data_IF_212956995591
#
_entry.id   IF_212956995591
#
_cell.length_a   1.000
_cell.length_b   1.000
_cell.length_c   1.000
_cell.angle_alpha   90.00
_cell.angle_beta   90.00
_cell.angle_gamma   90.00
#
_symmetry.space_group_name_H-M   'P 1'
#
loop_
_entity.id
_entity.type
_entity.pdbx_description
1 polymer ?
#
# COMPACT_ATOMS: atom_id res chain seq x y z
N UNK A 1 -25.11 -34.72 48.68
CA UNK A 1 -25.07 -33.24 48.23
C UNK A 1 -23.59 -33.07 47.96
N UNK A 2 -23.17 -32.94 46.87
CA UNK A 2 -21.95 -32.85 45.98
C UNK A 2 -22.26 -32.50 44.61
N UNK A 3 -22.40 -31.21 44.57
CA UNK A 3 -22.53 -30.49 42.75
C UNK A 3 -21.20 -30.90 42.22
N UNK A 4 -21.19 -31.49 41.80
CA UNK A 4 -19.11 -32.05 40.99
C UNK A 4 -19.20 -30.75 39.78
N UNK A 5 -18.50 -29.67 40.74
CA UNK A 5 -17.39 -28.64 39.79
C UNK A 5 -16.55 -28.91 38.47
N UNK A 6 -17.16 -30.13 37.94
CA UNK A 6 -16.85 -30.51 36.87
C UNK A 6 -16.93 -29.90 35.52
N UNK A 7 -17.57 -28.83 35.56
CA UNK A 7 -18.49 -28.06 34.22
C UNK A 7 -18.11 -26.59 34.13
N UNK A 8 -16.98 -26.54 35.19
CA UNK A 8 -16.78 -24.79 35.14
C UNK A 8 -15.25 -25.02 35.29
N UNK A 9 -14.39 -26.01 35.09
CA UNK A 9 -12.93 -25.97 35.10
C UNK A 9 -12.37 -26.26 33.53
N UNK A 10 -13.41 -26.52 32.55
CA UNK A 10 -13.39 -26.79 31.43
C UNK A 10 -13.92 -25.77 30.28
N UNK A 11 -14.71 -24.74 30.77
CA UNK A 11 -14.49 -23.47 30.17
C UNK A 11 -13.64 -22.34 30.98
N UNK A 12 -12.57 -22.35 31.35
CA UNK A 12 -11.57 -21.22 31.43
C UNK A 12 -10.69 -21.83 31.17
N UNK A 13 -10.53 -23.13 30.36
CA UNK A 13 -8.99 -23.55 29.60
C UNK A 13 -9.24 -23.00 27.99
N UNK A 14 -10.61 -22.82 27.90
CA UNK A 14 -10.63 -23.02 26.06
C UNK A 14 -10.41 -21.60 25.96
N UNK A 15 -10.50 -20.55 26.69
CA UNK A 15 -10.24 -19.37 26.51
C UNK A 15 -8.21 -18.74 26.38
N UNK A 16 -8.04 -19.98 26.78
CA UNK A 16 -6.07 -19.57 26.71
C UNK A 16 -5.18 -19.55 25.41
N UNK A 17 -5.81 -20.13 24.63
CA UNK A 17 -4.87 -20.63 23.21
C UNK A 17 -5.87 -19.73 21.93
N UNK A 18 -6.51 -18.18 22.39
CA UNK A 18 -6.05 -17.19 21.07
C UNK A 18 -4.85 -17.09 21.14
N UNK A 19 -4.10 -17.76 20.52
CA UNK A 19 -2.77 -17.79 20.01
C UNK A 19 -2.28 -16.79 19.56
N UNK A 20 -1.89 -15.16 19.75
CA UNK A 20 -1.98 -13.87 18.83
C UNK A 20 -0.68 -14.35 18.24
N UNK A 21 -1.22 -14.61 16.73
CA UNK A 21 0.04 -15.11 16.14
C UNK A 21 0.82 -13.52 15.28
N UNK A 22 1.94 -13.12 16.34
CA UNK A 22 2.70 -11.69 15.92
C UNK A 22 3.34 -12.13 14.75
N UNK A 23 2.83 -12.39 13.24
CA UNK A 23 3.54 -12.15 12.11
C UNK A 23 4.97 -10.82 12.43
N UNK A 24 5.95 -11.52 12.18
CA UNK A 24 7.31 -10.76 12.80
C UNK A 24 7.75 -11.00 11.60
N UNK A 25 7.38 -9.64 10.45
CA UNK A 25 7.88 -9.36 9.29
C UNK A 25 9.42 -9.45 9.93
N UNK A 26 10.22 -10.13 8.72
CA UNK A 26 11.97 -9.77 8.94
C UNK A 26 11.63 -8.11 7.75
N UNK A 27 13.12 -7.33 8.18
CA UNK A 27 13.61 -6.35 7.14
C UNK A 27 13.54 -7.13 6.17
N UNK A 28 13.38 -6.29 4.96
CA UNK A 28 13.59 -6.70 4.01
C UNK A 28 15.10 -6.33 3.54
N UNK A 29 15.83 -7.34 2.51
CA UNK A 29 17.35 -7.54 1.87
C UNK A 29 17.10 -8.19 0.74
N UNK A 30 18.05 -7.81 -0.66
CA UNK A 30 18.25 -8.51 -1.84
C UNK A 30 17.31 -8.48 -2.45
N UNK A 31 17.06 -8.83 -3.64
CA UNK A 31 16.30 -8.94 -4.73
C UNK A 31 14.66 -9.44 -4.67
N UNK A 32 13.68 -8.40 -5.10
CA UNK A 32 12.27 -8.87 -5.15
C UNK A 32 12.21 -8.41 -6.42
N UNK A 33 10.63 -9.09 -7.05
CA UNK A 33 10.16 -8.84 -8.27
C UNK A 33 9.15 -8.33 -8.31
N UNK A 34 8.67 -7.39 -9.15
CA UNK A 34 7.14 -6.35 -9.27
C UNK A 34 6.44 -6.86 -10.50
N UNK A 35 5.43 -7.45 -10.38
CA UNK A 35 4.31 -7.17 -11.11
C UNK A 35 4.86 -8.79 -12.47
N UNK A 36 3.70 -8.88 -13.36
CA UNK A 36 3.64 -10.34 -14.34
C UNK A 36 3.63 -11.53 -13.86
N UNK A 37 3.89 -12.54 -14.21
CA UNK A 37 3.15 -13.85 -13.21
C UNK A 37 3.94 -14.44 -11.98
N UNK A 38 3.51 -14.72 -10.96
CA UNK A 38 4.37 -14.97 -9.99
C UNK A 38 5.52 -14.12 -9.30
N UNK A 39 5.11 -13.10 -9.08
CA UNK A 39 6.28 -12.11 -8.35
C UNK A 39 6.08 -12.26 -7.05
N UNK A 40 6.99 -11.38 -6.40
CA UNK A 40 6.88 -11.53 -4.64
C UNK A 40 5.74 -10.09 -4.66
N UNK A 41 5.60 -8.97 -5.22
CA UNK A 41 5.06 -8.32 -4.92
C UNK A 41 4.10 -7.98 -6.60
N UNK A 42 3.00 -8.40 -6.69
CA UNK A 42 2.04 -7.71 -7.43
C UNK A 42 2.28 -6.27 -7.81
N UNK A 43 2.25 -5.48 -7.35
CA UNK A 43 2.26 -4.42 -7.36
C UNK A 43 3.01 -3.35 -6.92
N UNK A 44 3.53 -1.78 -7.11
CA UNK A 44 4.17 -1.46 -6.50
C UNK A 44 3.77 -1.15 -4.94
N UNK A 45 2.23 -0.41 -4.34
CA UNK A 45 1.84 -0.66 -3.54
C UNK A 45 2.05 -1.62 -2.41
N UNK A 46 2.13 -2.63 -2.95
CA UNK A 46 2.79 -3.69 -1.87
C UNK A 46 3.52 -3.68 -1.79
N UNK A 47 4.87 -3.22 -2.34
CA UNK A 47 5.89 -3.56 -2.09
C UNK A 47 6.23 -2.79 -1.21
N UNK A 48 6.03 -1.52 -1.60
CA UNK A 48 6.39 -0.02 -0.75
C UNK A 48 5.64 -0.48 0.46
N UNK A 49 4.22 -0.74 1.13
CA UNK A 49 3.79 -0.76 2.09
C UNK A 49 4.74 -2.03 3.18
N UNK A 50 5.41 -2.70 2.23
CA UNK A 50 6.38 -3.84 3.11
C UNK A 50 7.14 -3.24 3.45
N UNK A 51 8.03 -2.47 2.65
CA UNK A 51 9.21 -1.43 2.60
C UNK A 51 9.11 -0.68 4.12
N UNK A 52 7.71 0.18 4.21
CA UNK A 52 7.32 1.22 5.34
C UNK A 52 7.03 0.06 6.45
N UNK A 53 6.42 -0.80 6.28
CA UNK A 53 6.12 -1.57 7.98
C UNK A 53 7.37 -2.09 8.43
N UNK A 54 8.44 -3.13 7.22
CA UNK A 54 9.47 -3.69 8.08
C UNK A 54 10.58 -2.99 7.88
N UNK A 55 11.28 -2.11 7.02
CA UNK A 55 12.42 -1.44 6.76
C UNK A 55 13.18 -2.40 5.95
N UNK A 56 14.00 -1.87 6.09
CA UNK A 56 15.66 -2.59 5.21
C UNK A 56 16.68 -2.87 6.36
N UNK A 57 17.16 -4.00 6.14
CA UNK A 57 18.49 -4.49 7.17
C UNK A 57 19.51 -4.43 5.77
N UNK A 58 19.59 -4.74 4.74
CA UNK A 58 20.40 -4.39 3.67
C UNK A 58 20.40 -3.73 2.55
N UNK A 59 20.90 -3.53 1.31
CA UNK A 59 20.41 -2.83 0.05
C UNK A 59 19.51 -3.83 -0.38
N UNK A 60 18.09 -3.15 -0.98
CA UNK A 60 16.95 -3.73 -1.50
C UNK A 60 16.78 -3.68 -3.15
N UNK A 61 16.68 -4.20 -4.06
CA UNK A 61 16.61 -3.99 -5.27
C UNK A 61 15.18 -4.71 -5.74
N UNK A 62 14.18 -3.83 -6.25
CA UNK A 62 13.01 -4.47 -6.96
C UNK A 62 13.34 -4.56 -8.80
N UNK A 63 13.37 -5.08 -9.24
CA UNK A 63 13.29 -5.84 -10.66
C UNK A 63 11.81 -5.96 -10.75
N UNK A 64 11.46 -4.72 -11.78
CA UNK A 64 9.69 -4.53 -11.89
C UNK A 64 9.67 -4.83 -13.33
N UNK A 65 8.98 -5.67 -13.81
CA UNK A 65 8.71 -6.25 -14.81
C UNK A 65 7.91 -5.54 -15.90
N UNK A 66 8.15 -5.57 -17.27
CA UNK A 66 7.62 -4.74 -18.37
C UNK A 66 6.46 -4.43 -17.97
N UNK A 67 5.63 -3.85 -17.90
CA UNK A 67 3.85 -3.32 -18.34
C UNK A 67 3.33 -1.75 -17.55
N UNK A 68 2.56 -2.05 -17.62
CA UNK A 68 1.15 -0.66 -16.95
C UNK A 68 0.72 -0.84 -15.86
N UNK A 69 1.57 0.36 -14.78
CA UNK A 69 0.79 0.00 -13.27
C UNK A 69 0.24 1.19 -12.64
N UNK A 70 -1.26 1.35 -12.80
CA UNK A 70 -2.08 2.36 -12.60
C UNK A 70 -2.16 2.55 -11.65
N UNK A 71 -1.39 2.88 -10.39
CA UNK A 71 -1.15 3.14 -9.37
C UNK A 71 -0.74 4.55 -9.14
N UNK A 72 -1.49 5.46 -7.63
CA UNK A 72 -0.24 5.84 -7.11
C UNK A 72 0.47 5.86 -5.99
N UNK A 73 1.76 6.06 -5.64
CA UNK A 73 2.59 5.75 -4.42
C UNK A 73 2.89 6.91 -3.53
N UNK A 74 3.09 6.87 -2.63
CA UNK A 74 3.75 7.36 -1.64
C UNK A 74 4.19 6.28 -0.70
N UNK A 75 5.27 6.99 -0.50
CA UNK A 75 7.06 6.03 -0.08
C UNK A 75 6.84 7.46 1.39
N UNK A 76 6.46 6.45 2.41
CA UNK A 76 6.44 7.04 3.81
C UNK A 76 7.88 6.34 4.10
N UNK A 77 8.56 7.16 5.51
CA UNK A 77 9.41 6.91 5.97
C UNK A 77 9.93 5.27 5.85
N UNK A 78 11.05 5.26 5.40
CA UNK A 78 11.82 4.00 5.49
C UNK A 78 12.76 3.40 6.82
N UNK A 79 12.74 3.03 7.71
CA UNK A 79 13.74 2.82 8.59
C UNK A 79 14.75 1.71 8.21
N UNK A 80 16.34 1.99 8.80
CA UNK A 80 17.02 1.32 8.03
C UNK A 80 18.12 1.45 6.85
N UNK A 81 17.18 2.45 6.14
CA UNK A 81 17.96 2.68 5.07
C UNK A 81 19.12 3.83 4.80
N UNK A 82 20.04 3.81 4.86
CA UNK A 82 22.07 4.20 4.85
C UNK A 82 22.01 4.71 3.00
N UNK A 83 23.56 4.93 3.40
CA UNK A 83 24.13 5.34 1.58
C UNK A 83 24.92 3.55 1.55
N UNK A 84 24.45 2.88 2.39
CA UNK A 84 24.91 1.50 1.94
C UNK A 84 23.93 0.53 1.90
N UNK A 85 22.53 0.57 2.54
CA UNK A 85 21.00 -0.08 2.79
C UNK A 85 20.00 0.95 1.89
N UNK A 86 20.65 1.09 0.30
CA UNK A 86 19.44 1.87 -0.70
C UNK A 86 18.60 0.39 -0.67
N UNK A 87 17.33 1.60 -1.49
CA UNK A 87 16.46 0.83 -2.09
C UNK A 87 15.99 1.11 -3.77
N UNK A 88 16.16 0.46 -4.42
CA UNK A 88 16.33 0.84 -5.86
C UNK A 88 14.90 -0.20 -6.56
N UNK A 89 14.34 0.44 -7.05
CA UNK A 89 13.51 0.17 -8.56
C UNK A 89 14.17 0.76 -9.56
N UNK A 90 14.14 -0.80 -10.21
CA UNK A 90 14.69 -0.62 -11.67
C UNK A 90 13.67 -1.97 -12.58
N UNK A 91 14.13 -1.58 -14.16
CA UNK A 91 13.66 -2.41 -14.53
C UNK A 91 13.99 -3.80 -15.11
N UNK A 92 13.37 -5.23 -15.06
CA UNK A 92 14.26 -6.53 -14.65
C UNK A 92 14.79 -6.34 -15.98
N UNK A 93 13.79 -5.70 -17.32
CA UNK A 93 14.80 -6.04 -19.28
C UNK A 93 15.57 -5.36 -19.15
N UNK A 94 16.38 -4.17 -18.23
CA UNK A 94 17.27 -3.54 -18.07
C UNK A 94 16.32 -2.01 -19.17
N UNK A 95 15.58 -2.24 -19.68
CA UNK A 95 14.97 -0.63 -20.71
C UNK A 95 13.97 -0.37 -19.54
N UNK A 96 14.29 0.90 -19.20
CA UNK A 96 12.96 2.04 -18.03
C UNK A 96 11.98 2.74 -18.59
N UNK A 97 11.72 2.11 -20.30
CA UNK A 97 10.83 2.66 -21.01
C UNK A 97 9.61 2.20 -21.15
N UNK A 98 9.72 0.58 -20.27
CA UNK A 98 9.00 -0.76 -20.65
C UNK A 98 7.86 -1.07 -19.22
N UNK A 99 8.43 0.09 -17.92
CA UNK A 99 7.87 0.54 -17.09
C UNK A 99 6.97 1.49 -17.07
N UNK A 100 5.83 1.18 -17.16
CA UNK A 100 4.70 2.40 -16.75
C UNK A 100 3.79 3.06 -15.63
N UNK A 101 4.23 3.53 -14.91
CA UNK A 101 3.58 3.93 -13.64
C UNK A 101 2.70 5.07 -14.30
N UNK A 102 1.08 4.60 -14.30
CA UNK A 102 0.02 5.87 -14.29
C UNK A 102 -0.43 5.88 -13.67
N UNK A 103 -1.11 7.64 -13.10
CA UNK A 103 -2.04 7.67 -12.10
C UNK A 103 -3.50 9.01 -13.15
N UNK A 104 -4.55 8.19 -12.93
CA UNK A 104 -5.74 9.14 -12.79
C UNK A 104 -6.19 9.97 -12.16
N UNK A 105 -6.19 11.52 -12.12
CA UNK A 105 -6.59 12.37 -11.22
C UNK A 105 -8.14 12.53 -11.44
N UNK A 106 -8.43 12.33 -9.95
CA UNK A 106 -9.79 12.97 -9.51
C UNK A 106 -9.99 14.16 -10.35
N UNK A 107 -10.92 14.81 -11.16
CA UNK A 107 -11.25 15.93 -11.07
C UNK A 107 -12.26 16.63 -10.46
N UNK A 108 -11.63 17.46 -9.35
CA UNK A 108 -12.22 18.34 -8.64
C UNK A 108 -13.48 19.32 -9.34
N UNK A 109 -14.45 19.18 -9.49
CA UNK A 109 -15.54 19.91 -9.88
C UNK A 109 -15.65 20.68 -8.61
N UNK A 110 -15.47 21.76 -8.23
CA UNK A 110 -15.69 22.56 -6.98
C UNK A 110 -16.69 23.26 -7.53
N UNK A 111 -17.89 22.90 -6.93
CA UNK A 111 -19.39 23.66 -6.77
C UNK A 111 -18.75 25.35 -6.40
N UNK A 112 -18.79 25.98 -7.19
CA UNK A 112 -18.62 27.07 -6.95
C UNK A 112 -20.49 26.96 -6.67
N UNK A 113 -20.56 27.78 -5.62
CA UNK A 113 -22.04 28.43 -5.51
C UNK A 113 -22.16 29.36 -6.08
N UNK A 114 -23.06 29.34 -7.43
CA UNK A 114 -23.80 29.70 -8.40
C UNK A 114 -25.31 30.21 -8.12
N UNK A 115 -25.03 31.22 -6.68
CA UNK A 115 -26.13 31.88 -6.01
C UNK A 115 -25.96 33.34 -7.05
N UNK A 116 -25.57 33.46 -8.44
CA UNK A 116 -25.06 34.96 -8.68
C UNK A 116 -25.18 34.79 -10.06
N UNK A 117 -25.73 34.41 -10.97
CA UNK A 117 -26.32 34.42 -12.29
C UNK A 117 -27.28 34.94 -12.18
N UNK A 118 -28.42 35.77 -11.75
CA UNK A 118 -29.28 36.34 -12.25
C UNK A 118 -29.41 36.75 -13.47
N UNK A 119 -30.26 36.23 -14.95
CA UNK A 119 -30.44 36.33 -15.76
C UNK A 119 -30.59 38.37 -15.77
N UNK A 120 -29.93 38.94 -15.98
CA UNK A 120 -30.48 39.85 -16.29
C UNK A 120 -31.13 40.12 -17.59
N UNK A 121 -32.66 40.11 -17.37
CA UNK A 121 -33.72 40.10 -18.31
C UNK A 121 -33.35 41.32 -19.33
N UNK A 122 -32.84 41.34 -20.59
CA UNK A 122 -32.50 42.65 -21.03
C UNK A 122 -33.44 43.78 -21.49
N UNK A 123 -33.71 44.72 -21.18
CA UNK A 123 -34.14 46.16 -20.47
C UNK A 123 -34.56 46.23 -22.25
N UNK A 124 -36.14 46.04 -22.93
CA UNK A 124 -36.46 46.17 -24.32
C UNK A 124 -36.95 47.81 -23.89
N UNK A 125 -35.81 48.60 -23.97
CA UNK A 125 -36.73 50.40 -24.46
C UNK A 125 -37.66 50.51 -24.96
N UNK A 126 -38.39 51.17 -24.56
CA UNK A 126 -39.46 51.76 -25.59
C UNK A 126 -39.91 53.36 -24.51
#
# INVERSE_FOLDING_TARGET
MKVSSFWIRNILTLVSLFILNSDSKAQLTGTYTIGGITPDYTTFTLAVADLVASGVSGPVIFDVRDGTYPEQISIGTITGVSATNTVTFQSESGDSTTVILTFTPALRFEKTNAEGIESKKPLTDN
#
